data_IF_334272616362
#
_entry.id   IF_334272616362
#
_cell.length_a   1.000
_cell.length_b   1.000
_cell.length_c   1.000
_cell.angle_alpha   90.00
_cell.angle_beta   90.00
_cell.angle_gamma   90.00
#
_symmetry.space_group_name_H-M   'P 1'
#
loop_
_entity.id
_entity.type
_entity.pdbx_description
1 polymer ?
#
# COMPACT_ATOMS: atom_id res chain seq x y z
N UNK A 1 20.26 19.77 -11.97
CA UNK A 1 20.02 19.72 -10.51
C UNK A 1 19.32 18.55 -10.33
N UNK A 2 19.00 17.26 -10.89
CA UNK A 2 18.35 16.25 -10.62
C UNK A 2 19.47 14.88 -11.00
N UNK A 3 20.39 15.41 -11.75
CA UNK A 3 21.43 14.32 -11.97
C UNK A 3 22.31 14.19 -10.52
N UNK A 4 22.04 14.67 -9.20
CA UNK A 4 22.52 14.37 -8.41
C UNK A 4 22.12 13.51 -7.17
N UNK A 5 20.34 13.46 -7.45
CA UNK A 5 20.01 12.25 -6.99
C UNK A 5 19.31 10.77 -7.67
N UNK A 6 20.07 10.77 -8.70
CA UNK A 6 20.38 9.51 -9.03
C UNK A 6 21.77 8.88 -9.03
N UNK A 7 22.65 8.70 -8.01
CA UNK A 7 23.32 7.12 -8.60
C UNK A 7 22.64 5.94 -9.56
N UNK A 8 23.24 6.17 -9.98
CA UNK A 8 22.46 4.99 -11.38
C UNK A 8 21.54 3.88 -10.20
N UNK A 9 20.12 3.96 -10.70
CA UNK A 9 19.18 3.04 -9.41
C UNK A 9 20.13 1.80 -8.89
N UNK A 10 19.83 2.01 -7.68
CA UNK A 10 20.89 1.34 -7.38
C UNK A 10 20.80 -0.51 -7.03
N UNK A 11 19.97 -0.89 -7.85
CA UNK A 11 19.36 -2.17 -8.83
C UNK A 11 20.25 -2.05 -9.93
N UNK A 12 22.01 -2.95 -9.50
CA UNK A 12 22.40 -3.88 -10.04
C UNK A 12 21.45 -5.56 -9.55
N UNK A 13 20.08 -5.26 -9.97
CA UNK A 13 19.68 -6.59 -9.73
C UNK A 13 20.53 -7.55 -11.00
N UNK A 14 20.43 -8.95 -10.29
CA UNK A 14 20.27 -10.09 -10.58
C UNK A 14 18.76 -10.37 -11.37
N UNK A 15 17.72 -9.32 -12.33
CA UNK A 15 16.92 -9.32 -13.08
C UNK A 15 17.17 -8.76 -14.46
N UNK A 16 17.18 -9.87 -15.04
CA UNK A 16 16.67 -9.73 -16.71
C UNK A 16 15.24 -9.82 -16.48
N UNK A 17 14.15 -9.80 -15.30
CA UNK A 17 12.81 -9.90 -15.21
C UNK A 17 12.07 -8.43 -14.72
N UNK A 18 12.25 -7.47 -14.21
CA UNK A 18 11.75 -6.68 -13.95
C UNK A 18 11.73 -5.28 -13.86
N UNK A 19 13.26 -4.65 -13.96
CA UNK A 19 13.87 -3.76 -13.98
C UNK A 19 13.25 -2.41 -14.90
N UNK A 20 13.35 -1.94 -15.05
CA UNK A 20 12.67 -0.47 -15.59
C UNK A 20 14.02 -0.36 -16.95
N UNK A 21 14.56 -1.71 -17.24
CA UNK A 21 14.92 -1.94 -18.65
C UNK A 21 14.42 -3.54 -18.50
N UNK A 22 14.12 -4.15 -18.00
CA UNK A 22 13.30 -5.36 -18.50
C UNK A 22 12.55 -5.11 -20.36
N UNK A 23 12.44 -6.43 -20.83
CA UNK A 23 11.83 -6.69 -21.93
C UNK A 23 10.26 -6.80 -21.46
N UNK A 24 10.13 -7.15 -20.81
CA UNK A 24 8.28 -7.10 -20.30
C UNK A 24 7.85 -5.81 -20.21
N UNK A 25 8.64 -4.61 -19.88
CA UNK A 25 8.41 -3.03 -20.13
C UNK A 25 8.77 -2.73 -21.43
N UNK A 26 9.98 -2.85 -21.89
CA UNK A 26 10.35 -2.53 -22.91
C UNK A 26 10.39 -3.55 -24.55
N UNK A 27 9.09 -3.64 -24.71
CA UNK A 27 8.99 -4.65 -25.75
C UNK A 27 8.64 -3.64 -27.08
N UNK A 28 9.13 -4.13 -28.21
CA UNK A 28 8.71 -3.82 -29.49
C UNK A 28 7.31 -3.74 -30.00
N UNK A 29 6.78 -2.38 -30.17
CA UNK A 29 5.26 -2.41 -30.38
C UNK A 29 4.52 -2.14 -28.89
N UNK A 30 4.96 -2.40 -27.95
CA UNK A 30 4.47 -1.28 -26.71
C UNK A 30 4.21 0.24 -26.89
N UNK A 31 3.25 1.32 -26.08
CA UNK A 31 3.04 2.03 -25.65
C UNK A 31 3.35 2.41 -24.44
N UNK A 32 5.00 2.74 -24.20
CA UNK A 32 5.28 2.90 -22.93
C UNK A 32 5.20 4.39 -22.28
N UNK A 33 4.44 4.65 -21.25
CA UNK A 33 4.23 6.06 -21.05
C UNK A 33 4.61 6.27 -19.39
N UNK A 34 5.77 7.46 -19.66
CA UNK A 34 6.14 7.69 -18.22
C UNK A 34 5.45 9.20 -17.64
N UNK A 35 4.58 8.99 -16.37
CA UNK A 35 4.36 9.84 -15.67
C UNK A 35 5.44 10.76 -15.37
N UNK A 36 5.29 12.22 -15.03
CA UNK A 36 5.78 13.18 -14.38
C UNK A 36 7.74 12.68 -15.13
N UNK A 37 7.75 12.06 -16.17
CA UNK A 37 9.15 11.93 -16.63
C UNK A 37 10.00 13.58 -16.45
N UNK A 38 10.75 13.72 -15.80
CA UNK A 38 11.44 15.09 -16.09
C UNK A 38 12.12 15.24 -17.05
N UNK A 39 13.11 16.54 -16.98
CA UNK A 39 13.55 16.89 -18.43
C UNK A 39 14.88 16.20 -18.79
N UNK A 40 14.95 14.42 -17.98
CA UNK A 40 15.45 13.46 -18.60
C UNK A 40 14.84 12.38 -19.12
N UNK A 41 15.43 11.33 -19.95
CA UNK A 41 14.79 10.66 -20.23
C UNK A 41 15.18 9.25 -20.29
N UNK A 42 14.72 8.20 -19.98
CA UNK A 42 15.47 6.92 -19.71
C UNK A 42 15.50 5.72 -20.60
N UNK A 43 14.73 6.42 -21.21
CA UNK A 43 14.70 5.11 -22.38
C UNK A 43 13.83 5.84 -23.83
N UNK A 44 14.38 5.05 -25.19
CA UNK A 44 13.81 5.98 -26.25
C UNK A 44 12.44 5.57 -26.45
N UNK A 45 11.75 4.39 -26.11
CA UNK A 45 10.70 4.04 -25.92
C UNK A 45 9.66 5.01 -24.87
N UNK A 46 9.65 5.35 -24.21
CA UNK A 46 9.16 6.42 -23.12
C UNK A 46 8.43 7.30 -23.74
N UNK A 47 7.19 7.19 -23.89
CA UNK A 47 6.01 8.88 -24.36
C UNK A 47 5.84 9.43 -22.50
N UNK A 48 7.13 10.52 -22.60
CA UNK A 48 6.67 11.69 -21.08
C UNK A 48 5.90 12.28 -21.57
N UNK A 49 5.07 12.43 -20.00
CA UNK A 49 3.84 12.97 -19.95
C UNK A 49 4.47 13.93 -18.39
N UNK A 50 4.10 15.20 -18.68
CA UNK A 50 4.60 16.01 -17.44
C UNK A 50 3.39 17.06 -17.63
N UNK A 51 2.90 17.47 -16.34
CA UNK A 51 2.20 19.06 -16.72
C UNK A 51 3.18 20.54 -16.74
N UNK A 52 4.00 20.24 -17.06
CA UNK A 52 5.19 21.54 -17.51
C UNK A 52 5.89 20.94 -18.73
N UNK A 53 5.72 21.74 -19.73
CA UNK A 53 6.95 21.93 -20.94
C UNK A 53 8.16 21.89 -20.70
N UNK A 54 8.78 20.80 -21.11
CA UNK A 54 10.49 20.85 -21.01
C UNK A 54 10.95 20.36 -22.11
N UNK A 55 12.13 19.93 -22.02
CA UNK A 55 13.21 19.63 -22.89
C UNK A 55 12.77 17.96 -23.41
N UNK A 56 12.61 17.34 -22.56
CA UNK A 56 11.90 15.88 -22.77
C UNK A 56 10.41 15.08 -22.83
N UNK A 57 9.62 16.36 -22.52
CA UNK A 57 8.14 16.16 -22.52
C UNK A 57 7.53 16.35 -23.87
N UNK A 58 6.75 14.94 -23.97
CA UNK A 58 6.02 14.29 -24.97
C UNK A 58 4.68 15.15 -24.96
N UNK A 59 4.09 15.35 -23.74
CA UNK A 59 2.89 15.54 -23.96
C UNK A 59 2.35 16.32 -22.65
N UNK A 60 2.01 17.73 -22.90
CA UNK A 60 1.98 18.46 -21.52
C UNK A 60 0.30 18.11 -20.45
N UNK A 61 0.36 17.49 -20.13
CA UNK A 61 -0.95 16.95 -18.60
C UNK A 61 -0.80 16.55 -17.55
N UNK A 62 -1.92 16.76 -16.77
CA UNK A 62 -1.93 16.23 -15.46
C UNK A 62 -1.93 15.21 -15.68
N UNK A 63 -1.46 14.44 -14.79
CA UNK A 63 -2.00 12.70 -13.82
C UNK A 63 -3.51 12.44 -13.89
N UNK A 64 -4.19 13.34 -13.09
CA UNK A 64 -5.41 13.49 -13.01
C UNK A 64 -6.41 13.18 -14.61
N UNK A 65 -5.82 14.01 -15.13
CA UNK A 65 -6.47 13.64 -16.85
C UNK A 65 -5.28 13.47 -18.05
N UNK A 66 -5.10 12.42 -18.08
CA UNK A 66 -4.07 11.67 -19.27
C UNK A 66 -5.16 11.75 -20.54
N UNK A 67 -4.03 12.35 -21.43
CA UNK A 67 -4.93 12.86 -22.87
C UNK A 67 -4.82 11.21 -23.74
N UNK A 68 -5.13 9.85 -22.95
CA UNK A 68 -4.68 8.86 -24.25
C UNK A 68 -6.30 8.23 -23.90
N UNK A 69 -6.82 7.66 -24.76
CA UNK A 69 -7.86 6.77 -25.04
C UNK A 69 -7.96 5.33 -24.37
N UNK A 70 -9.36 5.31 -23.65
CA UNK A 70 -9.30 3.76 -22.94
C UNK A 70 -8.71 3.19 -23.49
N UNK A 71 -8.05 1.72 -22.79
CA UNK A 71 -7.12 0.81 -22.86
C UNK A 71 -6.42 0.63 -24.09
N UNK A 72 -5.64 2.06 -24.00
CA UNK A 72 -4.54 2.75 -25.35
C UNK A 72 -3.10 2.01 -24.52
N UNK A 73 -2.85 2.17 -23.84
CA UNK A 73 -1.15 1.84 -23.18
C UNK A 73 -1.10 0.66 -22.73
N UNK A 74 0.27 0.35 -23.25
CA UNK A 74 0.70 -0.80 -22.50
C UNK A 74 1.78 -0.99 -21.18
N UNK A 75 2.28 0.04 -21.04
CA UNK A 75 3.22 0.25 -19.66
C UNK A 75 2.58 1.50 -19.41
N UNK A 76 2.72 1.39 -18.17
CA UNK A 76 2.63 2.78 -16.89
C UNK A 76 4.07 2.68 -16.56
N UNK A 77 5.08 4.18 -16.17
CA UNK A 77 5.90 4.21 -15.07
C UNK A 77 5.32 5.56 -14.62
N UNK A 78 5.56 5.33 -13.24
CA UNK A 78 5.72 6.62 -12.78
C UNK A 78 6.41 6.71 -11.42
N UNK A 79 7.81 7.49 -11.56
CA UNK A 79 8.79 7.32 -10.43
C UNK A 79 8.88 8.71 -9.86
N UNK A 80 8.51 8.82 -8.40
CA UNK A 80 8.82 9.84 -7.98
C UNK A 80 7.67 10.97 -8.36
N UNK A 81 6.43 10.80 -8.06
CA UNK A 81 5.07 11.67 -8.87
C UNK A 81 3.94 11.70 -8.00
N UNK A 82 3.63 10.46 -7.72
CA UNK A 82 2.39 10.20 -7.18
C UNK A 82 2.09 11.19 -5.87
N UNK A 83 3.21 10.81 -5.02
CA UNK A 83 3.21 11.92 -3.95
C UNK A 83 2.89 13.23 -3.97
N UNK A 84 3.20 13.74 -5.01
CA UNK A 84 2.90 15.36 -5.80
C UNK A 84 1.47 15.13 -6.17
N UNK A 85 0.80 14.42 -6.09
CA UNK A 85 -0.30 14.67 -7.02
C UNK A 85 -1.28 14.64 -5.49
N UNK A 86 -2.64 16.36 -6.31
CA UNK A 86 -3.42 16.21 -4.80
C UNK A 86 -4.26 15.24 -5.04
N UNK A 87 -5.17 14.64 -6.14
CA UNK A 87 -6.09 13.56 -6.48
C UNK A 87 -5.69 12.70 -7.26
N UNK A 88 -5.43 11.20 -5.69
CA UNK A 88 -4.88 10.28 -6.42
C UNK A 88 -5.75 9.13 -6.83
N UNK A 89 -6.49 9.29 -6.37
CA UNK A 89 -7.89 8.52 -6.85
C UNK A 89 -8.43 8.78 -7.92
N UNK A 90 -8.46 10.20 -8.55
CA UNK A 90 -8.60 10.31 -10.11
C UNK A 90 -7.34 10.16 -11.28
N UNK A 91 -5.97 10.01 -10.18
CA UNK A 91 -4.48 9.90 -10.93
C UNK A 91 -4.91 8.32 -11.10
N UNK A 92 -4.68 7.56 -10.36
CA UNK A 92 -4.96 6.01 -10.22
C UNK A 92 -6.11 5.71 -11.38
N UNK A 93 -7.33 6.07 -10.99
CA UNK A 93 -8.22 6.07 -11.80
C UNK A 93 -7.97 6.50 -13.75
N UNK A 94 -7.40 6.95 -13.75
CA UNK A 94 -6.71 7.60 -14.84
C UNK A 94 -5.34 6.52 -15.57
N UNK A 95 -4.76 6.68 -14.79
CA UNK A 95 -3.68 5.28 -14.69
C UNK A 95 -4.79 3.59 -15.17
N UNK A 96 -5.76 3.64 -14.58
CA UNK A 96 -6.42 2.12 -14.80
C UNK A 96 -7.25 2.65 -16.21
N UNK A 97 -8.27 3.62 -16.31
CA UNK A 97 -8.58 3.82 -17.47
C UNK A 97 -7.76 3.27 -19.08
N UNK A 98 -6.65 4.17 -18.72
CA UNK A 98 -5.86 3.72 -20.28
C UNK A 98 -4.74 2.89 -20.66
N UNK A 99 -4.87 2.21 -19.16
CA UNK A 99 -3.75 1.14 -19.44
C UNK A 99 -4.76 -0.29 -19.88
N UNK A 100 -4.13 -0.76 -21.00
CA UNK A 100 -4.80 -1.73 -21.50
C UNK A 100 -4.81 -3.15 -20.60
N UNK A 101 -6.32 -3.94 -20.64
CA UNK A 101 -6.39 -5.18 -19.87
C UNK A 101 -5.05 -6.38 -20.17
N UNK A 102 -4.46 -6.66 -19.03
CA UNK A 102 -2.86 -7.23 -19.34
C UNK A 102 -1.69 -6.36 -19.52
N UNK A 103 -2.20 -4.77 -19.60
CA UNK A 103 -1.23 -4.01 -18.93
C UNK A 103 -0.07 -3.88 -18.23
N UNK A 104 1.10 -3.12 -17.98
CA UNK A 104 1.71 -3.14 -16.52
C UNK A 104 1.76 -1.81 -16.51
N UNK A 105 1.99 -2.20 -15.06
CA UNK A 105 2.56 -0.46 -14.28
C UNK A 105 3.22 -0.71 -13.60
N UNK A 106 4.17 0.23 -13.39
CA UNK A 106 5.64 0.31 -12.40
C UNK A 106 5.62 1.61 -11.28
N UNK A 107 5.60 1.79 -10.22
CA UNK A 107 5.44 2.89 -9.47
C UNK A 107 6.79 2.95 -8.56
N UNK A 108 7.71 3.90 -8.58
CA UNK A 108 8.04 4.25 -7.53
C UNK A 108 7.58 5.64 -6.30
N UNK A 109 7.83 5.38 -5.45
CA UNK A 109 7.20 6.84 -4.41
C UNK A 109 8.52 7.00 -2.93
N UNK A 110 8.72 7.57 -2.46
CA UNK A 110 9.30 7.63 -1.39
C UNK A 110 8.58 7.34 0.02
N UNK A 111 9.11 6.58 0.51
CA UNK A 111 8.71 5.91 1.94
C UNK A 111 9.47 6.88 3.30
N UNK A 112 10.18 6.72 3.65
CA UNK A 112 11.18 7.36 4.86
C UNK A 112 12.04 8.43 4.06
N UNK A 113 11.88 8.82 3.02
CA UNK A 113 12.49 9.67 2.78
C UNK A 113 11.91 11.03 3.50
N UNK A 114 12.72 12.19 3.64
CA UNK A 114 11.93 13.57 4.50
C UNK A 114 11.39 14.47 3.75
N UNK A 115 10.70 15.22 4.42
CA UNK A 115 9.60 16.09 3.69
C UNK A 115 10.20 16.55 2.33
N UNK A 116 9.90 16.87 1.02
CA UNK A 116 10.50 17.53 0.21
C UNK A 116 9.58 18.00 -0.84
N UNK A 117 9.79 19.26 -0.87
CA UNK A 117 8.79 20.25 -1.73
C UNK A 117 9.34 20.55 -2.48
N UNK A 118 8.88 20.26 -3.94
CA UNK A 118 10.53 20.33 -5.50
C UNK A 118 9.89 21.89 -5.57
N UNK A 119 10.98 22.19 -5.82
CA UNK A 119 11.33 23.93 -6.40
C UNK A 119 12.02 22.97 -8.05
N UNK A 120 10.78 23.30 -9.26
CA UNK A 120 11.29 22.45 -10.29
C UNK A 120 11.27 23.59 -11.16
N UNK A 121 12.11 24.11 -11.37
CA UNK A 121 12.45 25.63 -11.98
C UNK A 121 11.30 26.90 -11.85
N UNK A 122 11.35 27.06 -10.65
CA UNK A 122 10.25 28.16 -9.92
C UNK A 122 8.76 27.43 -10.31
N UNK A 123 8.21 26.33 -9.93
CA UNK A 123 7.44 25.65 -9.59
C UNK A 123 7.46 25.25 -8.75
N UNK A 124 6.78 25.06 -7.30
CA UNK A 124 6.74 24.57 -6.43
C UNK A 124 5.33 23.91 -6.21
N UNK A 125 5.83 22.02 -5.95
CA UNK A 125 5.09 20.87 -5.70
C UNK A 125 5.49 20.50 -4.49
N UNK A 126 3.69 19.94 -3.68
CA UNK A 126 3.50 19.97 -2.19
C UNK A 126 4.15 18.38 -2.46
N UNK A 127 3.84 18.40 -1.31
CA UNK A 127 4.58 17.10 -0.69
C UNK A 127 3.21 16.04 -0.22
N UNK A 128 2.31 15.43 -0.67
CA UNK A 128 0.88 15.52 0.15
C UNK A 128 1.07 14.36 0.75
N UNK A 129 1.59 12.85 0.00
CA UNK A 129 1.63 11.68 1.12
C UNK A 129 2.65 11.05 1.09
N UNK A 130 2.62 9.93 1.65
CA UNK A 130 3.73 8.99 2.04
C UNK A 130 2.84 7.35 2.11
N UNK A 131 3.49 6.01 1.10
CA UNK A 131 3.20 5.15 1.16
C UNK A 131 3.74 3.98 1.82
N UNK A 132 3.17 2.91 2.19
CA UNK A 132 3.92 1.82 2.72
C UNK A 132 3.28 0.96 1.61
N UNK A 133 4.56 -0.06 1.49
CA UNK A 133 4.05 -1.20 0.81
C UNK A 133 2.85 -1.28 -0.21
N UNK A 134 2.05 -1.87 1.13
CA UNK A 134 1.06 -2.26 1.35
C UNK A 134 -0.17 -1.30 0.86
N UNK A 135 -0.03 -0.09 1.46
CA UNK A 135 -1.21 0.88 1.20
C UNK A 135 -0.72 1.09 -0.71
N UNK A 136 0.67 1.11 -1.14
CA UNK A 136 0.52 1.30 -2.42
C UNK A 136 0.46 0.54 -2.96
N UNK A 137 0.34 -1.25 -2.83
CA UNK A 137 -0.38 -2.04 -3.54
C UNK A 137 -2.04 -1.84 -3.73
N UNK A 138 -2.62 -1.38 -2.13
CA UNK A 138 -3.94 -1.21 -2.58
C UNK A 138 -4.53 0.04 -3.51
N UNK A 139 -3.87 1.11 -3.73
CA UNK A 139 -4.25 1.98 -4.49
C UNK A 139 -4.46 1.50 -6.00
N UNK A 140 -3.21 0.36 -6.40
CA UNK A 140 -3.52 -0.40 -7.62
C UNK A 140 -3.94 -1.81 -7.27
N UNK A 141 -5.17 -1.77 -6.26
CA UNK A 141 -6.23 -3.03 -6.66
C UNK A 141 -6.84 -3.82 -7.82
N UNK A 142 -6.74 -2.71 -8.73
CA UNK A 142 -7.02 -3.65 -10.19
C UNK A 142 -6.27 -4.19 -11.21
N UNK A 143 -4.77 -3.91 -10.37
CA UNK A 143 -3.89 -5.01 -10.80
C UNK A 143 -3.36 -6.15 -10.00
N UNK A 144 -3.29 -7.34 -10.69
CA UNK A 144 -2.46 -8.05 -9.76
C UNK A 144 -0.91 -7.24 -9.23
N UNK A 145 -0.63 -7.70 -8.14
CA UNK A 145 0.91 -7.51 -7.87
C UNK A 145 1.99 -8.36 -8.19
N UNK A 146 2.86 -7.73 -9.34
CA UNK A 146 4.22 -9.00 -9.55
C UNK A 146 5.39 -8.53 -8.55
N UNK A 147 5.57 -7.53 -8.34
CA UNK A 147 6.62 -7.27 -6.99
C UNK A 147 6.30 -5.80 -6.49
N UNK A 148 6.43 -6.43 -5.25
CA UNK A 148 6.32 -4.76 -4.35
C UNK A 148 7.86 -4.99 -3.23
N UNK A 149 8.62 -3.91 -3.48
CA UNK A 149 9.90 -3.75 -2.84
C UNK A 149 10.31 -2.38 -2.20
N UNK A 150 11.68 -2.34 -1.67
CA UNK A 150 12.55 -1.37 -1.67
C UNK A 150 12.97 -1.03 -2.75
N UNK A 151 13.48 0.66 -2.78
CA UNK A 151 14.00 0.86 -4.45
C UNK A 151 14.86 1.68 -4.15
N UNK A 152 15.02 2.46 -2.88
CA UNK A 152 16.24 2.99 -1.93
C UNK A 152 16.75 2.40 -0.96
N UNK A 153 17.93 2.06 -0.60
CA UNK A 153 17.76 1.18 0.10
C UNK A 153 17.91 2.36 2.05
N UNK A 154 18.07 1.68 2.80
CA UNK A 154 18.33 2.09 4.23
C UNK A 154 19.49 3.26 4.44
N UNK A 155 20.53 3.14 3.65
CA UNK A 155 21.56 4.11 4.16
C UNK A 155 21.18 5.51 3.73
N UNK A 156 20.65 5.56 2.21
CA UNK A 156 19.74 6.44 1.73
C UNK A 156 19.17 7.25 3.12
N UNK A 157 17.86 6.70 3.72
CA UNK A 157 17.20 6.92 4.39
C UNK A 157 18.22 7.74 5.67
N UNK A 158 19.17 7.29 6.66
CA UNK A 158 20.04 7.72 7.14
C UNK A 158 20.83 9.07 6.45
N UNK A 159 21.32 8.63 5.38
CA UNK A 159 22.05 9.99 5.08
C UNK A 159 21.06 11.09 4.61
N UNK A 160 20.38 11.02 4.22
CA UNK A 160 19.10 11.96 3.52
C UNK A 160 18.54 12.87 4.87
N UNK A 161 17.94 11.92 6.22
CA UNK A 161 17.27 12.42 7.53
C UNK A 161 18.60 13.92 8.22
N UNK A 162 20.09 13.30 8.14
CA UNK A 162 21.00 13.53 8.93
C UNK A 162 21.21 15.01 7.84
N UNK A 163 21.52 14.91 6.53
CA UNK A 163 21.23 16.22 5.85
C UNK A 163 20.15 16.95 6.15
N UNK A 164 18.81 17.07 5.73
CA UNK A 164 17.98 17.88 6.37
C UNK A 164 17.75 18.10 7.61
N UNK A 165 18.10 17.40 8.68
CA UNK A 165 18.38 17.74 10.17
C UNK A 165 19.30 19.01 10.90
N UNK A 166 20.50 18.64 9.60
CA UNK A 166 22.04 19.56 10.04
C UNK A 166 21.12 20.81 8.86
N UNK A 167 20.58 20.76 8.11
CA UNK A 167 19.84 21.92 6.99
C UNK A 167 19.25 22.80 7.74
N UNK A 168 18.11 22.12 8.52
CA UNK A 168 16.94 22.91 9.34
C UNK A 168 17.41 23.84 10.21
N UNK A 169 18.43 23.02 10.60
CA UNK A 169 19.37 24.43 11.85
C UNK A 169 19.86 25.54 11.92
N UNK A 170 19.64 25.89 10.83
CA UNK A 170 19.79 27.13 10.13
C UNK A 170 19.65 27.95 9.02
N UNK A 171 18.97 28.73 8.81
CA UNK A 171 18.56 29.98 7.35
C UNK A 171 19.61 30.09 6.14
N UNK A 172 20.69 30.34 7.02
CA UNK A 172 21.95 31.40 6.33
C UNK A 172 22.42 30.79 5.39
N UNK A 173 22.30 31.15 3.63
CA UNK A 173 22.59 30.45 2.87
C UNK A 173 24.32 29.90 2.63
N UNK A 174 24.98 30.80 3.19
CA UNK A 174 26.29 30.07 3.48
C UNK A 174 26.19 28.93 3.97
N UNK A 175 25.86 28.55 5.10
CA UNK A 175 25.46 27.38 5.91
C UNK A 175 24.67 26.30 5.57
N UNK A 176 23.80 26.74 4.83
CA UNK A 176 22.84 25.72 4.00
C UNK A 176 23.84 25.20 2.54
N UNK A 177 24.70 26.02 2.16
CA UNK A 177 25.69 25.75 0.98
C UNK A 177 27.13 24.54 1.70
N UNK A 178 27.32 25.18 2.63
CA UNK A 178 28.06 24.59 3.60
C UNK A 178 28.16 23.02 4.02
N UNK A 179 26.46 22.64 4.26
CA UNK A 179 26.04 21.07 4.97
C UNK A 179 25.53 20.62 3.55
N UNK A 180 25.13 21.19 2.79
CA UNK A 180 24.86 20.69 1.26
C UNK A 180 26.09 20.11 0.63
N UNK A 181 27.73 20.76 0.73
CA UNK A 181 29.17 20.06 0.20
C UNK A 181 29.25 19.10 1.09
N UNK A 182 29.35 19.47 2.49
CA UNK A 182 29.60 18.26 3.43
C UNK A 182 29.19 16.86 3.05
N UNK A 183 27.52 16.76 2.85
CA UNK A 183 26.91 15.78 2.31
C UNK A 183 26.77 15.15 1.00
N UNK A 184 27.70 16.04 0.30
CA UNK A 184 28.05 15.55 -1.58
C UNK A 184 29.31 14.66 -0.96
N UNK A 185 30.08 15.00 -0.18
CA UNK A 185 31.38 14.44 0.44
C UNK A 185 31.23 13.75 1.07
N UNK A 186 30.37 13.70 2.07
CA UNK A 186 30.15 12.08 2.98
C UNK A 186 28.78 11.62 2.85
N UNK A 187 27.67 12.22 2.67
CA UNK A 187 26.33 11.54 2.33
C UNK A 187 26.47 10.51 1.22
N UNK A 188 26.98 11.24 0.20
CA UNK A 188 27.34 10.29 -1.20
C UNK A 188 27.76 8.78 -0.73
N UNK A 189 28.93 9.00 -0.15
CA UNK A 189 29.42 8.03 0.05
C UNK A 189 28.52 6.74 1.25
N UNK A 190 28.33 7.50 1.82
CA UNK A 190 27.13 6.62 2.76
C UNK A 190 26.06 5.77 1.96
N UNK A 191 25.16 6.76 0.94
CA UNK A 191 24.43 6.39 -0.15
C UNK A 191 24.31 5.08 -1.13
N UNK A 192 25.90 5.23 -1.21
CA UNK A 192 26.74 4.21 -1.79
C UNK A 192 26.88 2.75 -1.49
N UNK A 193 26.56 2.52 0.16
CA UNK A 193 26.47 1.78 0.79
C UNK A 193 25.14 0.68 0.80
N UNK A 194 24.18 1.31 0.38
CA UNK A 194 22.85 0.93 -0.61
C UNK A 194 23.34 -0.43 -1.46
N UNK A 195 24.48 0.08 -2.25
CA UNK A 195 24.94 -0.86 -3.93
C UNK A 195 25.73 -2.21 -3.18
N UNK A 196 25.57 -2.01 -2.07
CA UNK A 196 26.69 -3.31 -1.87
C UNK A 196 26.41 -3.72 -0.36
N UNK A 197 24.89 -3.76 -0.33
CA UNK A 197 24.04 -4.53 1.03
C UNK A 197 23.22 -5.70 0.29
N UNK A 198 23.24 -6.91 0.67
CA UNK A 198 22.11 -7.87 0.58
C UNK A 198 21.27 -7.60 -0.05
N UNK A 199 20.17 -8.03 -1.28
CA UNK A 199 18.91 -7.87 -1.65
C UNK A 199 18.50 -7.99 0.02
N UNK A 200 18.08 -9.39 -0.17
CA UNK A 200 17.56 -9.42 1.37
C UNK A 200 17.60 -8.87 2.72
N UNK A 201 18.87 -8.16 2.94
CA UNK A 201 18.83 -7.04 4.17
C UNK A 201 17.79 -6.04 3.70
N UNK A 202 17.62 -5.53 2.69
CA UNK A 202 17.55 -3.93 1.74
C UNK A 202 15.57 -4.52 1.93
N UNK A 203 15.33 -5.31 1.61
CA UNK A 203 13.62 -5.90 1.44
C UNK A 203 13.95 -5.58 3.44
N UNK A 204 14.32 -6.74 4.18
CA UNK A 204 14.02 -6.41 5.17
C UNK A 204 13.73 -5.97 6.35
N UNK A 205 14.08 -4.30 5.68
CA UNK A 205 14.76 -2.74 6.14
C UNK A 205 13.43 -2.58 6.42
N UNK A 206 13.22 -1.87 7.99
CA UNK A 206 12.32 -1.23 8.13
C UNK A 206 12.07 0.14 7.69
N UNK A 207 13.29 0.64 7.49
CA UNK A 207 13.47 2.16 6.80
C UNK A 207 14.02 2.27 5.61
N UNK A 208 13.51 1.62 4.90
CA UNK A 208 13.87 1.89 3.13
C UNK A 208 13.56 3.31 2.78
N UNK A 209 14.89 3.97 2.30
CA UNK A 209 14.17 5.17 1.72
C UNK A 209 12.79 5.16 0.38
N UNK A 210 13.06 4.62 -0.18
CA UNK A 210 11.73 4.41 -1.38
C UNK A 210 11.07 3.44 -1.44
N UNK A 211 9.98 3.00 -1.77
CA UNK A 211 9.57 1.67 -2.19
C UNK A 211 9.26 1.22 -3.61
N UNK A 212 8.97 0.59 -4.41
CA UNK A 212 8.29 0.91 -5.51
C UNK A 212 6.87 -0.49 -5.51
N UNK A 213 6.01 -0.42 -6.82
CA UNK A 213 4.99 -1.55 -6.65
C UNK A 213 5.22 -1.12 -8.63
N UNK A 214 5.34 -2.82 -9.01
CA UNK A 214 5.26 -3.30 -10.14
C UNK A 214 4.06 -4.35 -10.01
N UNK A 215 2.79 -4.05 -11.11
CA UNK A 215 1.80 -4.73 -10.96
C UNK A 215 1.37 -5.02 -12.97
N UNK A 216 0.35 -5.58 -12.71
CA UNK A 216 -0.16 -6.05 -13.78
C UNK A 216 -2.17 -5.79 -14.14
N UNK A 217 -2.52 -4.66 -15.09
CA UNK A 217 -3.95 -5.00 -14.93
C UNK A 217 -4.52 -6.04 -15.14
N UNK A 218 -5.39 -7.19 -14.68
CA UNK A 218 -6.56 -7.89 -14.74
C UNK A 218 -6.73 -7.48 -16.06
N UNK A 219 -7.34 -8.74 -16.81
CA UNK A 219 -8.23 -8.90 -18.07
C UNK A 219 -8.72 -10.00 -18.31
N UNK A 220 -10.07 -10.11 -19.27
CA UNK A 220 -10.69 -10.70 -19.26
C UNK A 220 -10.31 -12.46 -19.25
N UNK A 221 -8.92 -12.68 -19.97
CA UNK A 221 -8.59 -13.83 -19.73
C UNK A 221 -7.92 -14.68 -18.75
N UNK A 222 -7.77 -13.59 -17.97
CA UNK A 222 -7.57 -13.45 -16.43
C UNK A 222 -8.72 -14.75 -15.28
N UNK A 223 -9.86 -15.08 -16.56
CA UNK A 223 -10.52 -15.80 -15.74
C UNK A 223 -10.47 -17.16 -15.03
N UNK A 224 -9.38 -17.49 -15.63
CA UNK A 224 -8.99 -19.00 -14.14
C UNK A 224 -8.35 -17.76 -13.20
N UNK A 225 -8.12 -16.55 -12.92
CA UNK A 225 -8.16 -16.17 -11.57
C UNK A 225 -9.39 -15.45 -11.21
N UNK A 226 -10.61 -15.77 -11.99
CA UNK A 226 -11.79 -15.59 -11.34
C UNK A 226 -12.85 -16.93 -10.87
N UNK A 227 -11.25 -17.97 -10.92
CA UNK A 227 -12.02 -19.20 -10.50
C UNK A 227 -10.88 -19.01 -9.37
N UNK A 228 -9.72 -18.92 -8.89
CA UNK A 228 -9.75 -18.62 -7.69
C UNK A 228 -10.01 -17.67 -7.55
N UNK A 229 -10.20 -17.74 -5.88
CA UNK A 229 -10.96 -16.31 -5.02
C UNK A 229 -10.10 -15.22 -5.60
N UNK A 230 -10.76 -14.03 -6.03
CA UNK A 230 -10.51 -13.04 -6.55
C UNK A 230 -9.34 -12.86 -5.62
N UNK A 231 -8.19 -12.12 -5.81
CA UNK A 231 -7.55 -10.94 -4.77
C UNK A 231 -8.48 -10.37 -3.85
N UNK A 232 -8.63 -11.33 -2.66
CA UNK A 232 -9.81 -10.62 -2.01
C UNK A 232 -9.14 -8.98 -1.83
N UNK A 233 -10.20 -7.46 -1.67
CA UNK A 233 -9.66 -6.84 -1.05
C UNK A 233 -9.57 -6.92 0.44
N UNK A 234 -7.64 -7.15 0.71
CA UNK A 234 -7.73 -7.54 2.11
C UNK A 234 -8.21 -7.01 2.90
N UNK A 235 -8.92 -5.47 2.76
CA UNK A 235 -9.43 -4.61 3.33
C UNK A 235 -10.86 -4.77 2.70
N UNK A 236 -11.97 -5.39 3.22
CA UNK A 236 -13.17 -4.90 2.98
C UNK A 236 -13.76 -3.37 3.07
N UNK A 237 -13.83 -2.82 1.73
CA UNK A 237 -14.24 -1.41 0.98
C UNK A 237 -15.31 -1.31 1.75
N UNK A 238 -16.33 -2.32 2.24
CA UNK A 238 -17.73 -1.87 3.11
C UNK A 238 -17.42 -3.34 4.11
N UNK A 239 -16.42 -2.99 5.12
CA UNK A 239 -16.73 -4.29 6.07
C UNK A 239 -18.14 -4.09 7.00
N UNK A 240 -19.55 -5.35 6.32
CA UNK A 240 -20.32 -5.05 6.89
C UNK A 240 -20.58 -6.66 7.28
N UNK A 241 -21.15 -6.73 8.36
CA UNK A 241 -21.69 -8.07 9.28
C UNK A 241 -22.77 -8.15 9.57
N UNK A 242 -23.77 -8.99 10.04
CA UNK A 242 -24.41 -9.66 10.56
C UNK A 242 -24.29 -10.67 11.29
N UNK A 243 -23.93 -10.56 12.77
CA UNK A 243 -23.39 -11.58 13.94
C UNK A 243 -25.07 -11.97 14.85
N UNK A 244 -25.24 -12.81 14.93
CA UNK A 244 -26.76 -13.36 15.50
C UNK A 244 -26.29 -14.70 16.29
N UNK A 245 -26.32 -14.51 17.60
CA UNK A 245 -26.19 -15.81 18.69
C UNK A 245 -27.47 -16.64 18.42
N UNK A 246 -26.68 -17.84 18.52
CA UNK A 246 -27.48 -19.53 17.58
C UNK A 246 -27.40 -19.70 19.36
N UNK A 247 -26.60 -20.29 19.78
CA UNK A 247 -26.96 -20.83 21.33
C UNK A 247 -25.71 -20.21 22.44
N UNK A 248 -26.25 -20.41 23.98
CA UNK A 248 -25.21 -19.86 24.55
C UNK A 248 -25.35 -21.19 25.85
N UNK A 249 -24.58 -22.14 25.84
CA UNK A 249 -24.66 -22.82 26.90
C UNK A 249 -23.30 -22.92 27.74
N UNK A 250 -23.29 -23.81 28.79
CA UNK A 250 -22.05 -23.25 30.02
C UNK A 250 -20.70 -23.72 28.92
N UNK A 251 -19.59 -22.69 29.20
CA UNK A 251 -18.46 -22.74 28.21
C UNK A 251 -18.50 -22.31 27.15
N UNK A 252 -19.21 -22.13 26.02
CA UNK A 252 -19.28 -21.94 24.47
C UNK A 252 -20.48 -21.47 24.45
N UNK A 253 -20.57 -19.92 23.68
CA UNK A 253 -21.89 -19.14 22.40
C UNK A 253 -21.44 -20.03 20.97
N UNK A 254 -22.07 -20.07 20.56
CA UNK A 254 -22.45 -20.60 18.95
C UNK A 254 -23.17 -19.08 18.46
N UNK A 255 -22.42 -18.60 17.65
CA UNK A 255 -22.68 -17.32 16.66
C UNK A 255 -22.61 -18.01 15.40
N UNK A 256 -23.70 -17.13 14.27
CA UNK A 256 -23.30 -17.17 12.86
C UNK A 256 -23.36 -15.73 12.67
N UNK A 257 -22.23 -15.80 12.08
CA UNK A 257 -21.32 -14.63 10.95
C UNK A 257 -22.49 -14.89 9.93
N UNK A 258 -22.49 -13.42 9.43
CA UNK A 258 -23.05 -13.40 8.15
C UNK A 258 -22.39 -12.14 7.02
N UNK A 259 -21.58 -12.35 6.32
CA UNK A 259 -21.21 -11.31 5.23
C UNK A 259 -21.87 -10.35 4.77
N UNK A 260 -22.52 -9.10 4.93
CA UNK A 260 -23.35 -8.69 4.19
C UNK A 260 -23.01 -7.09 3.60
N UNK A 261 -21.17 -7.51 3.68
CA UNK A 261 -20.12 -6.49 3.26
C UNK A 261 -20.30 -6.59 1.52
N UNK A 262 -19.38 -6.14 0.32
CA UNK A 262 -19.38 -6.35 -0.99
C UNK A 262 -17.78 -6.85 -1.28
N UNK A 263 -17.34 -7.43 -0.19
CA UNK A 263 -15.86 -8.02 -0.20
C UNK A 263 -15.81 -9.75 0.63
N UNK A 264 -14.91 -10.75 0.31
CA UNK A 264 -15.07 -11.76 0.87
C UNK A 264 -14.22 -11.69 2.25
N UNK A 265 -14.49 -12.19 3.23
CA UNK A 265 -13.85 -12.33 4.31
C UNK A 265 -12.54 -13.44 4.37
N UNK A 266 -11.21 -13.11 4.50
CA UNK A 266 -10.04 -13.82 4.59
C UNK A 266 -9.73 -14.53 6.06
N UNK A 267 -9.81 -15.80 5.75
CA UNK A 267 -9.65 -16.44 7.12
C UNK A 267 -7.99 -16.25 7.03
N UNK A 268 -6.96 -16.42 6.24
CA UNK A 268 -6.01 -16.19 5.91
C UNK A 268 -5.67 -14.98 5.28
N UNK A 269 -4.45 -14.51 5.53
CA UNK A 269 -3.76 -13.20 5.18
C UNK A 269 -2.24 -13.37 4.71
N UNK A 270 -1.78 -13.51 3.32
CA UNK A 270 -0.29 -13.45 2.73
C UNK A 270 0.32 -12.75 3.68
N UNK A 271 -0.41 -11.81 4.38
CA UNK A 271 0.56 -11.15 5.62
C UNK A 271 0.34 -11.50 7.02
N UNK A 272 1.06 -10.91 8.08
CA UNK A 272 1.02 -11.27 9.32
C UNK A 272 -0.40 -10.47 9.97
N UNK A 273 -1.12 -9.66 9.20
CA UNK A 273 -2.46 -9.01 9.72
C UNK A 273 -3.30 -9.09 8.49
N UNK A 274 -4.56 -8.75 8.34
CA UNK A 274 -5.57 -8.33 7.53
C UNK A 274 -6.44 -9.65 7.45
N UNK A 275 -5.97 -10.80 7.91
CA UNK A 275 -7.34 -11.83 8.16
C UNK A 275 -8.28 -11.14 9.02
N UNK A 276 -9.56 -11.96 8.79
CA UNK A 276 -10.74 -11.98 9.56
C UNK A 276 -11.07 -12.18 10.58
N UNK A 277 -11.02 -12.43 11.76
CA UNK A 277 -11.28 -13.07 13.02
C UNK A 277 -12.19 -12.20 13.64
N UNK A 278 -13.18 -13.80 14.83
CA UNK A 278 -13.69 -13.03 15.69
C UNK A 278 -13.55 -12.45 16.98
N UNK A 279 -13.15 -11.53 17.37
CA UNK A 279 -12.95 -11.16 18.53
C UNK A 279 -13.78 -10.91 19.81
N UNK A 280 -13.59 -11.43 21.40
CA UNK A 280 -14.30 -11.26 22.11
C UNK A 280 -13.68 -10.29 23.28
N UNK A 281 -14.63 -8.99 23.42
CA UNK A 281 -14.32 -8.05 24.56
C UNK A 281 -14.61 -8.40 26.02
N UNK A 282 -14.44 -7.76 26.85
CA UNK A 282 -15.07 -7.80 28.06
C UNK A 282 -15.49 -6.14 28.32
N UNK A 283 -17.04 -5.97 28.03
CA UNK A 283 -17.59 -4.70 28.17
C UNK A 283 -17.43 -4.03 29.23
N UNK A 284 -16.16 -2.65 29.50
CA UNK A 284 -16.14 -2.48 31.12
C UNK A 284 -16.96 -0.29 31.22
N UNK A 285 -18.16 -1.08 32.39
CA UNK A 285 -19.25 0.02 32.05
C UNK A 285 -18.83 1.56 32.15
N UNK A 286 -17.65 2.17 32.41
CA UNK A 286 -16.65 3.34 32.72
C UNK A 286 -15.79 3.65 31.80
N UNK A 287 -15.06 2.40 30.67
CA UNK A 287 -13.26 2.30 30.25
C UNK A 287 -13.84 1.78 29.02
N UNK A 288 -12.13 1.54 28.91
CA UNK A 288 -12.50 0.76 27.26
C UNK A 288 -12.42 -0.80 27.36
N UNK A 289 -13.30 -1.62 26.64
CA UNK A 289 -13.50 -2.56 26.54
C UNK A 289 -12.35 -3.36 26.35
N UNK A 290 -11.98 -4.51 26.91
CA UNK A 290 -11.10 -5.25 27.66
C UNK A 290 -10.62 -6.58 26.52
N UNK A 291 -9.62 -6.48 25.93
CA UNK A 291 -9.18 -8.05 24.57
C UNK A 291 -9.48 -9.02 25.23
N UNK A 292 -10.24 -9.79 25.21
CA UNK A 292 -9.93 -11.15 25.18
C UNK A 292 -9.43 -12.32 24.60
N UNK A 293 -9.65 -12.33 23.11
CA UNK A 293 -9.23 -13.77 22.40
C UNK A 293 -9.71 -13.13 21.39
N UNK A 294 -9.72 -14.42 20.71
CA UNK A 294 -9.50 -14.50 18.87
C UNK A 294 -10.22 -15.52 18.57
N UNK A 295 -11.13 -16.16 17.73
CA UNK A 295 -11.40 -17.03 17.03
C UNK A 295 -11.21 -17.11 15.75
N UNK A 296 -10.42 -18.16 15.17
CA UNK A 296 -10.16 -18.23 13.29
C UNK A 296 -11.79 -18.24 12.98
N UNK A 297 -11.98 -17.75 11.22
CA UNK A 297 -12.60 -18.86 10.80
C UNK A 297 -12.77 -20.21 10.43
N UNK A 298 -13.65 -20.56 9.77
CA UNK A 298 -13.21 -22.05 9.41
C UNK A 298 -12.50 -22.19 7.96
N UNK A 299 -13.24 -21.40 6.73
CA UNK A 299 -12.80 -20.63 5.90
C UNK A 299 -13.26 -19.43 5.60
N UNK A 300 -12.72 -18.77 4.06
CA UNK A 300 -12.69 -17.76 3.62
C UNK A 300 -14.56 -17.14 3.42
N UNK A 301 -15.07 -16.08 3.65
CA UNK A 301 -16.16 -15.84 3.86
C UNK A 301 -17.07 -15.01 2.91
N UNK A 302 -17.54 -15.73 1.81
CA UNK A 302 -17.76 -14.62 0.37
C UNK A 302 -18.88 -13.55 0.67
N UNK A 303 -19.32 -12.62 0.15
CA UNK A 303 -20.38 -11.91 0.44
C UNK A 303 -21.86 -12.59 0.19
N UNK A 304 -22.52 -12.48 0.92
CA UNK A 304 -23.80 -13.12 1.40
C UNK A 304 -24.09 -14.36 1.93
N UNK A 305 -22.49 -15.09 2.00
CA UNK A 305 -22.72 -16.58 3.22
C UNK A 305 -22.47 -16.22 4.34
N UNK A 306 -22.51 -17.28 5.35
CA UNK A 306 -22.51 -17.28 6.46
C UNK A 306 -22.02 -18.44 7.07
N UNK A 307 -21.25 -18.17 8.25
CA UNK A 307 -20.80 -19.54 8.87
C UNK A 307 -21.09 -19.39 10.35
N UNK A 308 -21.10 -20.69 11.03
CA UNK A 308 -21.56 -20.91 12.65
C UNK A 308 -20.00 -21.35 13.42
N UNK A 309 -19.47 -20.12 14.59
CA UNK A 309 -18.35 -20.62 15.34
C UNK A 309 -18.63 -20.93 16.21
N UNK A 310 -17.87 -21.46 17.45
CA UNK A 310 -17.96 -22.42 18.41
C UNK A 310 -16.80 -20.79 19.38
N UNK A 311 -17.75 -19.78 19.98
CA UNK A 311 -16.91 -19.20 20.98
C UNK A 311 -16.42 -19.34 22.12
N UNK A 312 -15.62 -20.32 22.41
CA UNK A 312 -14.95 -20.23 23.78
C UNK A 312 -15.61 -19.14 24.90
N UNK A 313 -16.03 -19.33 25.88
CA UNK A 313 -16.20 -18.26 26.95
C UNK A 313 -16.31 -18.88 28.26
N UNK A 314 -15.28 -18.39 29.06
CA UNK A 314 -14.90 -18.88 30.50
C UNK A 314 -16.45 -19.05 31.55
N UNK A 315 -16.77 -20.06 31.58
CA UNK A 315 -17.76 -20.05 32.97
C UNK A 315 -17.70 -19.15 33.95
N UNK A 316 -16.66 -18.67 34.41
CA UNK A 316 -16.67 -18.05 35.40
C UNK A 316 -16.53 -16.44 35.38
N UNK A 317 -16.39 -15.80 34.51
CA UNK A 317 -16.68 -14.66 33.52
C UNK A 317 -18.21 -14.42 33.92
N UNK A 318 -17.96 -13.20 34.64
CA UNK A 318 -19.46 -12.69 35.46
C UNK A 318 -19.72 -11.27 34.54
N UNK A 319 -18.89 -11.05 33.27
CA UNK A 319 -19.20 -9.57 32.46
C UNK A 319 -20.22 -9.78 31.78
N UNK A 320 -20.46 -8.88 31.01
CA UNK A 320 -20.82 -8.55 29.36
C UNK A 320 -20.40 -9.17 27.97
N UNK A 321 -20.03 -9.67 27.90
CA UNK A 321 -19.13 -9.80 26.61
C UNK A 321 -19.56 -9.47 25.10
N UNK A 322 -18.70 -8.87 24.55
CA UNK A 322 -19.00 -8.28 23.63
C UNK A 322 -17.98 -8.41 22.21
N UNK A 323 -18.69 -8.93 21.56
CA UNK A 323 -18.35 -10.29 20.27
C UNK A 323 -18.77 -9.51 19.04
N UNK A 324 -17.31 -9.28 18.43
CA UNK A 324 -17.32 -8.49 17.37
C UNK A 324 -16.18 -8.91 16.15
N UNK A 325 -16.68 -8.69 15.13
CA UNK A 325 -15.47 -8.98 13.35
C UNK A 325 -14.13 -8.33 14.13
N UNK A 326 -12.99 -8.77 13.21
CA UNK A 326 -11.54 -7.64 13.29
C UNK A 326 -11.63 -8.22 12.30
N UNK A 327 -11.24 -7.20 11.41
CA UNK A 327 -9.98 -7.24 10.21
C UNK A 327 -8.51 -6.71 10.95
N UNK A 328 -7.97 -7.74 10.85
CA UNK A 328 -6.65 -7.86 12.41
C UNK A 328 -5.76 -6.82 11.62
N UNK A 329 -4.97 -5.91 12.85
CA UNK A 329 -4.21 -5.16 12.60
C UNK A 329 -4.85 -3.95 11.92
N UNK A 330 -6.08 -3.86 11.23
CA UNK A 330 -6.65 -2.85 10.55
C UNK A 330 -8.06 -1.86 11.30
N UNK A 331 -8.98 -3.04 11.53
CA UNK A 331 -9.81 -1.96 12.27
C UNK A 331 -10.84 -3.21 12.65
N UNK A 332 -11.53 -2.72 13.61
CA UNK A 332 -12.87 -3.59 14.21
C UNK A 332 -13.99 -3.21 12.85
N UNK A 333 -14.98 -4.09 12.74
CA UNK A 333 -16.10 -4.16 11.95
C UNK A 333 -16.76 -3.32 12.73
N UNK A 334 -16.76 -2.98 14.29
CA UNK A 334 -18.55 -2.12 14.50
C UNK A 334 -18.08 -0.54 14.07
N UNK A 335 -16.11 -0.23 14.09
CA UNK A 335 -15.69 0.75 13.91
C UNK A 335 -16.03 1.45 12.57
N UNK A 336 -16.83 0.76 11.55
CA UNK A 336 -16.71 0.48 10.57
C UNK A 336 -18.42 0.57 9.85
N UNK A 337 -19.34 0.26 11.24
CA UNK A 337 -20.74 0.40 11.12
C UNK A 337 -21.70 -0.26 11.57
N UNK A 338 -20.70 -1.80 11.37
CA UNK A 338 -21.56 -3.07 11.69
C UNK A 338 -21.82 -3.11 13.49
N UNK A 339 -23.09 -3.86 13.70
CA UNK A 339 -23.20 -3.85 15.08
C UNK A 339 -23.09 -5.40 15.57
N UNK A 340 -21.65 -5.12 17.08
CA UNK A 340 -21.29 -5.98 17.31
C UNK A 340 -22.28 -6.77 18.39
N UNK A 341 -22.14 -8.01 18.59
CA UNK A 341 -23.39 -9.35 19.56
C UNK A 341 -22.82 -8.82 21.02
N UNK A 342 -23.75 -8.77 21.58
CA UNK A 342 -23.53 -8.36 23.39
C UNK A 342 -23.76 -9.82 23.40
N UNK A 343 -23.50 -10.47 24.36
CA UNK A 343 -23.63 -11.62 25.26
C UNK A 343 -23.68 -11.28 26.81
N UNK A 344 -24.83 -11.04 27.30
CA UNK A 344 -24.68 -10.82 28.87
C UNK A 344 -24.43 -12.36 29.81
N UNK A 345 -23.69 -12.32 30.52
CA UNK A 345 -23.16 -13.08 31.79
C UNK A 345 -24.66 -14.19 31.94
N UNK A 346 -23.99 -15.55 31.83
CA UNK A 346 -25.01 -16.83 32.05
C UNK A 346 -25.03 -16.26 33.75
N UNK A 347 -26.22 -16.19 34.30
CA UNK A 347 -26.84 -16.09 35.55
C UNK A 347 -27.20 -17.61 35.93
N UNK A 348 -26.04 -18.46 36.87
CA UNK A 348 -26.57 -19.24 37.33
C UNK A 348 -28.13 -19.75 37.45
N UNK A 349 -29.03 -20.62 36.92
CA UNK A 349 -30.51 -20.56 37.19
C UNK A 349 -30.31 -21.57 38.86
N UNK A 350 -30.98 -20.43 39.38
CA UNK A 350 -31.43 -20.67 41.10
C UNK A 350 -31.67 -22.13 41.27
N UNK A 351 -30.63 -22.79 41.89
CA UNK A 351 -30.92 -24.46 42.32
C UNK A 351 -31.74 -24.67 43.16
#
# INVERSE_FOLDING_TARGET
MLDLFRPEPLYHYEMDRFSLKSPIIYREGHRVVHLGGGPNRNHPMELNINPFKMRNVDVVARGEAIPFADASVDVIISAAVLEHVEDIQQSVGEINRVLKPGGFVYIEIPFMQHYHTHDFYGVEFEDYRRFTKVGLAQAFEFCDPLDVGACVGPTSTVAQMVYSFFNDLNTSPLYRRMVKGMYHVVGNSVVWVDRYLPNDVIERSHIPSGIFYFGRKRDEHSDWLRQLPQPHSIFPKHPAAEIKLVSHRSGVATVRLTNTGDTTWLRHSPFAWGNVQLGVRRVVPEGEDIDVSRVDLAADIAPGASCELAVPIDPADTSTLKIDLVNEGLHWFSQRGSEPLLVPPRHAAAA
#
